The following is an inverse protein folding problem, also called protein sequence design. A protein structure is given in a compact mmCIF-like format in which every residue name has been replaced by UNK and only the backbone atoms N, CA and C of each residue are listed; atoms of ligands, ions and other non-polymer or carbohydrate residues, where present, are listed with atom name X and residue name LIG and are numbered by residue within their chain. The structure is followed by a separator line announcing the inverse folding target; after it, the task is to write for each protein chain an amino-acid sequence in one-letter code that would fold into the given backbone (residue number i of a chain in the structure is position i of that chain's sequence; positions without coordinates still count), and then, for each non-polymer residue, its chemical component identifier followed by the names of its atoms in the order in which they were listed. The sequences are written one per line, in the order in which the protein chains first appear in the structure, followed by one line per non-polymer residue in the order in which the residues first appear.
data_IF_084780306956
#
_entry.id   IF_084780306956
#
_cell.length_a   1.000
_cell.length_b   1.000
_cell.length_c   1.000
_cell.angle_alpha   90.00
_cell.angle_beta   90.00
_cell.angle_gamma   90.00
#
_symmetry.space_group_name_H-M   'P 1'
#
loop_
_entity.id
_entity.type
_entity.pdbx_description
1 polymer ?
#
# COMPACT_ATOMS: atom_id res chain seq x y z
N UNK A 1 20.13 12.74 76.52
CA UNK A 1 19.73 13.70 75.14
C UNK A 1 20.65 12.86 73.76
N UNK A 2 19.90 12.28 72.87
CA UNK A 2 20.81 12.12 71.64
C UNK A 2 22.13 11.55 71.32
N UNK A 3 22.03 9.67 71.34
CA UNK A 3 22.69 8.97 70.76
C UNK A 3 22.82 9.26 69.50
N UNK A 4 24.12 8.83 68.57
CA UNK A 4 24.34 8.96 67.30
C UNK A 4 24.42 7.71 66.79
N UNK A 5 23.57 7.95 65.81
CA UNK A 5 23.13 6.30 65.08
C UNK A 5 23.82 6.48 63.66
N UNK A 6 25.46 5.76 63.70
CA UNK A 6 26.22 5.50 62.30
C UNK A 6 25.32 4.07 61.82
N UNK A 7 24.54 4.14 60.90
CA UNK A 7 24.06 3.19 60.39
C UNK A 7 23.83 3.05 58.40
N UNK A 8 24.88 1.79 58.24
CA UNK A 8 24.60 1.51 56.76
C UNK A 8 24.78 2.07 56.13
N UNK A 9 25.51 2.41 54.92
CA UNK A 9 25.82 2.24 53.39
C UNK A 9 24.64 0.85 53.06
N UNK A 10 23.82 1.25 52.20
CA UNK A 10 22.89 0.14 51.51
C UNK A 10 23.36 1.03 49.71
N UNK A 11 24.02 0.37 49.08
CA UNK A 11 24.01 0.43 47.52
C UNK A 11 22.40 -0.16 47.19
N UNK A 12 21.58 0.94 47.02
CA UNK A 12 20.47 0.35 45.99
C UNK A 12 21.05 0.70 44.56
N UNK A 13 21.08 -0.49 44.38
CA UNK A 13 21.15 -0.78 42.64
C UNK A 13 19.87 -0.04 42.41
N UNK A 14 20.27 0.68 41.28
CA UNK A 14 19.54 1.51 40.14
C UNK A 14 19.31 -0.34 39.52
N UNK A 15 18.17 -0.86 40.09
CA UNK A 15 17.54 -1.37 38.81
C UNK A 15 17.28 -0.16 37.40
N UNK A 16 18.28 -0.52 36.57
CA UNK A 16 17.31 0.13 35.04
C UNK A 16 15.79 -0.78 34.97
N UNK A 17 14.97 -0.71 35.09
CA UNK A 17 13.64 -0.89 34.07
C UNK A 17 13.53 -0.51 33.13
N UNK A 18 14.18 -1.23 32.34
CA UNK A 18 14.55 -1.18 30.66
C UNK A 18 12.78 -1.58 30.79
N UNK A 19 12.07 -0.39 30.48
CA UNK A 19 10.31 -0.27 30.35
C UNK A 19 10.62 -1.33 28.82
N UNK A 20 10.48 -2.55 29.18
CA UNK A 20 10.32 -2.93 28.01
C UNK A 20 9.24 -2.49 26.78
N UNK A 21 9.94 -1.73 25.77
CA UNK A 21 9.34 -1.21 24.75
C UNK A 21 9.05 -2.24 23.99
N UNK A 22 7.25 -2.60 24.18
CA UNK A 22 6.08 -3.51 23.25
C UNK A 22 6.68 -3.24 21.91
N UNK A 23 7.33 -3.65 20.77
CA UNK A 23 6.99 -3.53 20.02
C UNK A 23 5.56 -3.44 19.08
N UNK A 24 4.96 -2.57 18.13
CA UNK A 24 4.53 -2.48 17.48
C UNK A 24 3.47 -4.19 16.79
N UNK A 25 4.15 -4.60 16.61
CA UNK A 25 4.36 -6.19 16.45
C UNK A 25 3.83 -6.90 16.56
N UNK A 26 3.96 -6.70 18.31
CA UNK A 26 3.43 -7.43 19.54
C UNK A 26 2.33 -7.10 20.05
N UNK A 27 1.90 -6.02 19.73
CA UNK A 27 1.08 -5.83 20.06
C UNK A 27 -0.52 -6.43 19.50
N UNK A 28 -1.59 -7.78 19.43
CA UNK A 28 -2.72 -8.03 19.25
C UNK A 28 -4.16 -7.32 18.99
N UNK A 29 -5.05 -7.89 18.59
CA UNK A 29 -6.58 -7.02 18.77
C UNK A 29 -6.38 -5.45 18.46
N UNK A 30 -5.50 -4.47 18.33
CA UNK A 30 -5.51 -3.57 17.52
C UNK A 30 -4.98 -2.99 15.95
N UNK A 31 -6.08 -2.97 15.17
CA UNK A 31 -5.70 -2.53 13.91
C UNK A 31 -4.99 -1.69 13.52
N UNK A 32 -4.56 -0.39 14.27
CA UNK A 32 -3.85 0.41 14.11
C UNK A 32 -2.27 0.22 14.23
N UNK A 33 -1.97 -1.03 15.40
CA UNK A 33 -1.11 -1.37 15.72
C UNK A 33 -0.52 -2.44 14.57
N UNK A 34 -1.57 -3.26 14.09
CA UNK A 34 -1.51 -4.09 12.60
C UNK A 34 -1.18 -3.68 11.33
N UNK A 35 -1.18 -2.02 11.24
CA UNK A 35 -1.32 -1.15 10.26
C UNK A 35 0.24 -0.65 10.46
N UNK A 36 0.40 -0.51 11.44
CA UNK A 36 1.49 0.43 11.59
C UNK A 36 2.94 -0.72 12.08
N UNK A 37 2.69 -2.04 12.14
CA UNK A 37 3.82 -3.20 12.12
C UNK A 37 3.73 -3.30 10.46
N UNK A 38 2.65 -3.20 10.21
CA UNK A 38 2.53 -3.69 8.44
C UNK A 38 3.22 -2.42 7.58
N UNK A 39 3.26 -1.67 7.94
CA UNK A 39 4.43 -0.19 7.43
C UNK A 39 5.99 -0.35 7.77
N UNK A 40 5.79 -0.60 9.32
CA UNK A 40 7.61 -0.50 9.35
C UNK A 40 8.34 -2.11 8.63
N UNK A 41 7.21 -2.80 8.31
CA UNK A 41 8.16 -3.98 7.88
C UNK A 41 8.18 -3.92 6.66
N UNK A 42 7.30 -2.65 5.92
CA UNK A 42 7.05 -2.07 4.24
C UNK A 42 8.77 -1.31 4.33
N UNK A 43 9.25 -1.04 5.25
CA UNK A 43 10.54 -0.13 5.36
C UNK A 43 11.60 -1.08 5.63
N UNK A 44 11.23 -2.18 5.65
CA UNK A 44 13.00 -3.45 5.80
C UNK A 44 13.40 -3.01 4.61
N UNK A 45 12.67 -2.46 3.03
CA UNK A 45 13.32 -2.75 2.20
C UNK A 45 13.84 -1.51 1.70
N UNK A 46 13.18 -0.23 2.62
CA UNK A 46 13.98 1.11 2.39
C UNK A 46 15.79 1.56 2.59
N UNK A 47 16.24 1.78 1.59
CA UNK A 47 17.26 2.18 2.29
C UNK A 47 17.84 3.61 3.05
N UNK A 48 17.04 4.31 3.33
CA UNK A 48 16.89 4.85 4.02
C UNK A 48 16.95 5.28 5.32
N UNK A 49 15.28 4.22 5.65
CA UNK A 49 14.86 3.30 7.66
C UNK A 49 16.06 2.81 7.50
N UNK A 50 16.86 1.92 6.81
CA UNK A 50 17.58 0.78 7.69
C UNK A 50 19.11 1.53 7.82
N UNK A 51 19.56 3.14 6.69
CA UNK A 51 20.37 3.72 8.03
C UNK A 51 20.47 4.75 8.65
N UNK A 52 19.12 5.11 8.52
CA UNK A 52 18.89 6.32 9.87
C UNK A 52 17.96 5.89 10.65
N UNK A 53 16.78 4.87 10.83
CA UNK A 53 16.01 4.43 11.86
C UNK A 53 16.11 2.90 12.41
N UNK A 54 16.83 2.29 12.54
CA UNK A 54 16.93 0.64 12.67
C UNK A 54 16.63 -0.07 13.92
N UNK A 55 15.75 0.91 14.44
CA UNK A 55 15.17 0.66 15.25
C UNK A 55 13.67 0.97 15.34
N UNK A 56 13.51 1.71 14.26
CA UNK A 56 11.90 2.37 14.25
C UNK A 56 10.85 1.54 14.59
N UNK A 57 9.84 2.16 15.90
CA UNK A 57 8.82 1.71 16.39
C UNK A 57 7.53 3.30 16.16
N UNK A 58 6.87 2.49 15.69
CA UNK A 58 5.97 3.91 15.48
C UNK A 58 4.58 3.88 16.33
N UNK A 59 4.15 5.02 16.76
CA UNK A 59 3.04 4.15 17.63
C UNK A 59 1.91 4.91 17.31
N UNK A 60 1.54 4.85 16.41
CA UNK A 60 0.71 4.57 15.11
C UNK A 60 0.77 4.54 13.31
N UNK A 61 -0.50 4.21 13.02
CA UNK A 61 -0.32 3.97 11.10
C UNK A 61 -0.65 5.52 10.95
N UNK A 62 0.21 6.05 9.85
CA UNK A 62 -0.24 7.08 9.43
C UNK A 62 -0.58 6.68 7.80
N UNK A 63 -1.52 7.07 7.08
CA UNK A 63 -2.17 6.99 5.75
C UNK A 63 -1.92 8.00 4.17
N UNK A 64 -1.23 8.06 4.17
CA UNK A 64 -1.36 9.38 2.45
C UNK A 64 -1.87 8.67 1.66
N UNK A 65 -3.18 9.82 1.23
CA UNK A 65 -4.28 9.55 0.24
C UNK A 65 -3.86 11.18 -0.78
N UNK A 66 -3.99 10.30 -1.85
CA UNK A 66 -3.81 10.44 -3.67
C UNK A 66 -5.37 10.57 -3.97
N UNK A 67 -5.71 11.71 -3.68
CA UNK A 67 -7.35 11.58 -4.17
C UNK A 67 -8.02 10.28 -3.58
N UNK A 68 -8.36 9.30 -4.43
CA UNK A 68 -9.11 8.03 -3.97
C UNK A 68 -7.88 6.80 -3.89
N UNK A 69 -6.73 7.22 -3.84
CA UNK A 69 -5.91 6.25 -3.64
C UNK A 69 -5.39 6.08 -2.09
N UNK A 70 -5.29 5.20 -1.18
CA UNK A 70 -4.56 5.41 -0.29
C UNK A 70 -3.13 4.52 -0.57
N UNK A 71 -1.89 5.29 -0.13
CA UNK A 71 -0.73 5.14 -0.49
C UNK A 71 -0.44 3.48 0.68
N UNK A 72 0.09 2.50 0.18
CA UNK A 72 0.40 1.16 0.71
C UNK A 72 2.09 1.51 1.22
N UNK A 73 2.44 0.38 1.58
CA UNK A 73 3.48 0.06 1.78
C UNK A 73 4.77 0.31 0.81
N UNK A 74 5.52 1.14 0.75
CA UNK A 74 6.80 0.79 -0.56
C UNK A 74 5.67 0.75 -2.55
N UNK A 75 4.57 1.62 -2.23
CA UNK A 75 3.74 1.89 -3.50
C UNK A 75 4.69 2.41 -4.61
N UNK A 76 4.15 2.37 -5.61
CA UNK A 76 4.61 3.27 -7.15
C UNK A 76 3.27 4.17 -7.10
N UNK A 77 3.47 4.87 -7.65
CA UNK A 77 2.48 5.96 -7.95
C UNK A 77 3.04 7.15 -9.46
N UNK A 78 1.78 7.29 -10.46
CA UNK A 78 2.14 8.15 -11.28
C UNK A 78 2.42 9.51 -10.90
N UNK A 79 3.39 10.49 -11.81
CA UNK A 79 3.27 12.00 -11.45
C UNK A 79 2.12 13.00 -11.55
N UNK A 80 0.94 12.52 -12.33
CA UNK A 80 -0.05 13.12 -12.65
C UNK A 80 -0.89 12.73 -11.05
N UNK A 81 -0.86 11.70 -10.12
CA UNK A 81 -1.66 11.07 -9.07
C UNK A 81 -0.96 12.29 -7.85
N UNK A 82 0.12 11.95 -8.31
CA UNK A 82 1.04 13.01 -6.90
C UNK A 82 1.14 14.32 -6.93
N UNK A 83 0.57 15.08 -8.19
CA UNK A 83 0.39 16.72 -8.39
C UNK A 83 0.06 17.42 -7.39
N UNK A 84 -0.72 16.89 -6.93
CA UNK A 84 -1.38 18.04 -6.09
C UNK A 84 -0.82 17.17 -4.68
N UNK A 85 -0.63 17.95 -3.43
CA UNK A 85 -0.45 18.00 -1.76
C UNK A 85 -1.80 16.34 -1.65
N UNK A 86 -1.13 15.36 -1.29
CA UNK A 86 -2.03 14.00 -0.53
C UNK A 86 -2.69 14.74 0.99
N UNK A 87 -4.40 14.12 1.35
CA UNK A 87 -4.31 14.22 2.83
C UNK A 87 -3.94 13.40 3.42
N UNK A 88 -3.50 13.64 4.67
CA UNK A 88 -3.02 12.61 6.29
C UNK A 88 -3.92 12.09 6.94
N UNK A 89 -4.30 11.11 6.77
CA UNK A 89 -4.83 10.41 8.17
C UNK A 89 -4.14 9.68 9.51
N UNK A 90 -4.09 9.51 10.49
CA UNK A 90 -3.72 9.28 11.42
C UNK A 90 -4.12 8.73 12.34
N UNK A 91 -3.76 6.99 12.12
CA UNK A 91 -4.57 6.01 13.81
C UNK A 91 -3.49 5.93 14.42
N UNK A 92 -3.65 6.50 15.81
CA UNK A 92 -2.88 6.07 16.74
C UNK A 92 -3.37 4.41 17.77
N UNK A 93 -2.35 4.01 18.41
CA UNK A 93 -2.54 2.45 19.17
C UNK A 93 -2.56 3.28 20.12
N UNK A 94 -2.27 4.24 20.83
CA UNK A 94 -2.95 4.57 22.23
C UNK A 94 -3.55 6.02 21.96
N UNK A 95 -5.25 6.34 22.60
CA UNK A 95 -5.96 7.58 22.04
C UNK A 95 -5.47 8.42 22.59
N UNK A 96 -4.72 9.56 22.19
CA UNK A 96 -4.19 10.95 22.29
C UNK A 96 -5.20 11.98 22.92
N UNK A 97 -5.17 13.36 23.48
CA UNK A 97 -5.59 13.96 23.99
C UNK A 97 -5.67 15.20 22.94
N UNK A 98 -7.28 15.67 22.49
CA UNK A 98 -7.47 16.31 21.28
C UNK A 98 -6.86 17.58 21.33
N UNK A 99 -5.93 17.95 22.33
CA UNK A 99 -4.75 19.29 22.37
C UNK A 99 -3.83 19.26 21.38
N UNK A 100 -2.96 17.76 20.97
CA UNK A 100 -2.09 17.62 20.25
C UNK A 100 -1.51 17.88 19.07
N UNK A 101 -0.65 18.55 19.00
CA UNK A 101 -0.27 19.23 17.69
C UNK A 101 0.91 18.38 17.13
N UNK A 102 1.18 17.83 15.77
CA UNK A 102 1.61 17.32 14.52
C UNK A 102 2.56 18.08 14.24
N UNK A 103 3.60 17.75 13.20
CA UNK A 103 4.43 18.16 12.50
C UNK A 103 4.36 17.04 11.25
N UNK A 104 4.23 17.79 10.22
CA UNK A 104 4.33 16.41 8.37
C UNK A 104 5.79 17.14 8.16
N UNK A 105 6.68 15.95 7.45
CA UNK A 105 7.85 16.41 6.60
C UNK A 105 7.65 15.31 5.37
N UNK A 106 7.61 15.61 4.28
CA UNK A 106 7.82 14.70 3.31
C UNK A 106 9.48 15.06 2.46
N UNK A 107 10.05 13.56 2.46
CA UNK A 107 11.34 13.82 1.56
C UNK A 107 11.37 13.18 0.52
N UNK A 108 12.07 13.34 -0.24
CA UNK A 108 12.39 13.06 -1.43
C UNK A 108 14.20 11.97 -1.18
N UNK A 109 14.37 10.85 -1.50
CA UNK A 109 15.59 10.29 -1.42
C UNK A 109 16.23 9.08 -2.42
N UNK A 110 17.05 8.93 -2.64
CA UNK A 110 17.76 8.37 -3.73
C UNK A 110 17.80 6.86 -3.20
N UNK A 111 18.04 5.84 -4.12
CA UNK A 111 18.45 4.62 -4.18
C UNK A 111 19.65 4.28 -3.20
N UNK A 112 20.41 5.18 -2.83
CA UNK A 112 21.49 5.10 -1.91
C UNK A 112 20.84 5.30 -0.43
N UNK A 113 19.72 5.67 -0.34
CA UNK A 113 19.11 5.82 0.71
C UNK A 113 19.38 7.76 1.45
N UNK A 114 20.32 8.26 0.48
CA UNK A 114 20.71 9.59 0.78
C UNK A 114 19.48 10.21 0.67
N UNK A 115 19.02 11.48 1.35
CA UNK A 115 17.92 12.84 0.71
C UNK A 115 18.57 13.75 -0.28
N UNK A 116 17.81 13.20 -1.59
CA UNK A 116 18.07 14.31 -2.48
C UNK A 116 17.31 16.33 -2.20
N UNK A 117 16.38 15.76 -1.50
CA UNK A 117 15.23 17.15 -1.20
C UNK A 117 14.47 17.15 -0.39
N UNK A 118 13.48 18.29 0.19
CA UNK A 118 12.53 18.29 1.04
C UNK A 118 11.33 18.96 -0.18
N UNK A 119 9.81 17.50 0.42
CA UNK A 119 9.12 18.47 -0.87
C UNK A 119 8.14 19.20 -0.33
N UNK A 120 7.76 18.71 0.92
CA UNK A 120 6.95 19.21 2.32
C UNK A 120 7.38 19.16 3.41
N UNK A 121 6.80 20.45 3.92
CA UNK A 121 7.38 20.44 5.85
C UNK A 121 5.51 21.06 6.05
N UNK A 122 5.28 20.53 7.19
CA UNK A 122 3.59 22.10 7.60
C UNK A 122 3.49 21.62 9.61
N UNK A 123 3.64 22.66 9.75
CA UNK A 123 3.74 22.57 11.49
C UNK A 123 1.96 22.87 11.55
N UNK A 124 1.78 22.34 13.35
CA UNK A 124 0.98 22.57 13.73
C UNK A 124 -0.13 22.09 13.12
N UNK A 125 -0.35 20.93 12.94
CA UNK A 125 -1.24 19.84 12.61
C UNK A 125 -2.30 19.12 13.94
N UNK A 126 -2.93 18.90 13.90
CA UNK A 126 -4.46 19.01 14.87
C UNK A 126 -4.94 18.06 14.04
N UNK A 127 -4.99 16.15 14.93
CA UNK A 127 -5.66 15.20 14.51
C UNK A 127 -7.88 15.89 14.83
N UNK A 128 -8.45 15.71 13.32
CA UNK A 128 -9.53 15.41 13.72
C UNK A 128 -10.24 14.45 14.21
N UNK A 129 -10.98 14.18 15.35
CA UNK A 129 -11.62 13.45 16.28
C UNK A 129 -12.76 12.82 15.19
N UNK A 130 -13.00 13.29 14.40
CA UNK A 130 -14.65 12.69 13.53
C UNK A 130 -13.63 11.79 12.37
N UNK A 131 -12.38 12.33 11.65
CA UNK A 131 -12.16 11.75 10.86
C UNK A 131 -10.77 11.25 10.52
N UNK A 132 -10.40 11.29 11.49
CA UNK A 132 -8.60 11.33 11.98
C UNK A 132 -7.41 11.86 11.31
N UNK A 133 -8.55 12.59 9.84
CA UNK A 133 -7.64 13.62 9.00
C UNK A 133 -6.34 14.72 9.86
N UNK A 134 -4.80 14.80 9.66
CA UNK A 134 -4.75 15.65 10.18
C UNK A 134 -4.70 16.88 9.43
N UNK A 135 -5.28 17.97 9.80
CA UNK A 135 -5.49 19.32 9.70
C UNK A 135 -4.64 20.63 9.95
N UNK A 136 -4.71 21.61 9.41
CA UNK A 136 -3.80 22.43 9.80
C UNK A 136 -4.34 23.61 9.07
N UNK A 137 -4.57 25.13 9.62
CA UNK A 137 -5.01 26.29 9.10
C UNK A 137 -3.47 27.46 9.20
N UNK A 138 -2.50 27.00 9.60
CA UNK A 138 -1.50 27.25 9.44
C UNK A 138 -0.77 27.41 8.00
N UNK A 139 0.13 28.38 7.35
CA UNK A 139 0.24 27.78 6.41
C UNK A 139 1.72 27.37 6.17
N UNK A 140 2.25 26.26 5.69
CA UNK A 140 3.42 25.52 5.69
C UNK A 140 4.12 26.23 5.64
N UNK A 141 5.47 25.40 6.41
CA UNK A 141 6.59 25.76 6.54
C UNK A 141 7.42 25.62 5.09
N UNK A 142 7.14 24.55 4.36
CA UNK A 142 8.13 24.77 2.96
C UNK A 142 6.27 24.18 2.17
N UNK A 143 5.78 24.70 1.44
CA UNK A 143 4.44 24.43 0.31
C UNK A 143 4.73 22.66 -0.07
N UNK A 144 3.75 22.22 -0.64
CA UNK A 144 3.70 21.05 -1.23
C UNK A 144 3.88 21.34 -3.00
N UNK A 145 6.04 20.64 -2.70
CA UNK A 145 6.10 20.03 -4.43
C UNK A 145 6.14 18.88 -4.86
N UNK A 146 5.01 18.68 -6.15
CA UNK A 146 5.01 17.61 -6.66
C UNK A 146 6.19 16.82 -6.50
N UNK A 147 6.52 15.39 -6.71
CA UNK A 147 7.33 14.77 -7.07
C UNK A 147 7.99 14.84 -8.46
N UNK A 148 8.98 15.70 -8.88
CA UNK A 148 9.54 15.58 -10.33
C UNK A 148 11.06 14.90 -10.63
N UNK A 149 11.13 13.45 -10.59
CA UNK A 149 12.27 12.70 -10.52
C UNK A 149 13.07 13.21 -12.10
N UNK A 150 14.34 12.86 -12.19
CA UNK A 150 14.95 13.44 -13.97
C UNK A 150 14.85 11.67 -14.32
N UNK A 151 14.64 11.14 -15.50
CA UNK A 151 14.44 10.41 -16.19
C UNK A 151 15.87 9.23 -15.71
N UNK A 152 17.32 9.98 -15.33
CA UNK A 152 18.43 9.29 -15.45
C UNK A 152 19.12 9.13 -13.71
N UNK A 153 17.89 9.73 -12.82
CA UNK A 153 18.40 9.97 -12.03
C UNK A 153 18.20 8.38 -10.80
N UNK A 154 17.38 7.59 -11.12
CA UNK A 154 17.50 6.34 -10.74
C UNK A 154 16.00 6.03 -9.90
N UNK A 155 15.38 5.14 -8.92
CA UNK A 155 14.45 5.22 -8.31
C UNK A 155 14.16 6.37 -7.47
N UNK A 156 13.28 6.83 -6.60
CA UNK A 156 13.35 7.96 -5.57
C UNK A 156 12.04 7.38 -4.70
N UNK A 157 12.71 7.19 -3.44
CA UNK A 157 11.34 6.77 -2.20
C UNK A 157 11.11 8.52 -1.52
N UNK A 158 9.91 8.93 -1.76
CA UNK A 158 9.18 9.86 -1.26
C UNK A 158 8.49 9.41 0.23
N UNK A 159 9.28 9.83 1.56
CA UNK A 159 8.96 9.50 2.85
C UNK A 159 7.85 10.54 3.43
N UNK A 160 6.79 10.56 3.96
CA UNK A 160 6.29 11.14 4.76
C UNK A 160 6.04 11.04 6.22
N UNK A 161 6.53 11.80 6.99
CA UNK A 161 6.68 11.71 8.47
C UNK A 161 5.48 11.94 9.45
N UNK A 162 5.28 11.67 10.48
CA UNK A 162 4.43 12.64 11.16
C UNK A 162 5.00 12.67 12.80
N UNK A 163 5.41 14.17 13.33
CA UNK A 163 6.14 13.82 14.29
C UNK A 163 4.87 14.95 15.81
N UNK A 164 5.25 14.19 16.87
CA UNK A 164 4.53 14.51 17.86
C UNK A 164 5.17 15.90 18.18
N UNK A 165 4.47 17.14 18.68
CA UNK A 165 5.24 18.69 19.36
C UNK A 165 4.89 18.37 20.54
N UNK A 166 6.41 18.31 20.93
CA UNK A 166 6.14 18.11 22.45
C UNK A 166 6.27 19.92 22.90
N UNK A 167 6.37 20.86 22.21
CA UNK A 167 6.31 22.06 22.29
C UNK A 167 5.63 22.48 21.18
N UNK A 168 4.72 23.56 21.35
CA UNK A 168 3.64 24.37 20.30
C UNK A 168 4.51 25.05 19.44
N UNK A 169 4.71 24.78 17.84
CA UNK A 169 6.00 25.52 17.40
C UNK A 169 7.66 25.62 17.71
N UNK A 170 7.93 24.49 17.91
CA UNK A 170 9.06 24.40 17.77
C UNK A 170 9.94 24.55 16.59
N UNK A 171 9.60 24.27 15.13
CA UNK A 171 9.73 24.68 14.15
C UNK A 171 9.25 26.21 13.89
N UNK A 172 8.16 26.63 14.42
CA UNK A 172 7.58 28.18 13.82
C UNK A 172 8.82 29.03 14.35
N UNK A 173 8.78 28.74 16.03
CA UNK A 173 9.67 29.59 16.05
C UNK A 173 11.31 29.59 16.80
N UNK A 174 12.05 28.59 16.41
CA UNK A 174 13.28 28.33 17.33
C UNK A 174 14.04 27.63 16.23
N UNK A 175 14.19 27.56 14.95
CA UNK A 175 14.28 26.96 13.95
C UNK A 175 14.31 28.21 12.35
N UNK A 176 15.36 29.04 12.50
CA UNK A 176 15.25 30.18 11.44
C UNK A 176 15.58 28.76 9.95
N UNK A 177 14.20 28.11 9.83
CA UNK A 177 14.31 27.22 8.51
C UNK A 177 14.87 27.75 7.35
N UNK A 178 14.36 28.98 6.64
CA UNK A 178 14.65 29.63 5.78
C UNK A 178 16.66 29.77 5.77
N UNK A 179 16.99 30.32 6.66
CA UNK A 179 18.26 29.86 6.98
C UNK A 179 18.97 28.29 7.01
N UNK A 180 18.23 27.45 7.25
CA UNK A 180 18.57 26.14 7.47
C UNK A 180 18.17 25.40 6.02
N UNK A 181 17.00 25.15 5.51
CA UNK A 181 16.56 24.88 4.03
C UNK A 181 17.91 25.15 2.87
N UNK A 182 18.37 26.76 2.79
CA UNK A 182 19.07 27.05 2.20
C UNK A 182 20.48 26.43 2.27
N UNK A 183 20.46 25.94 3.50
CA UNK A 183 21.83 24.94 3.67
C UNK A 183 21.43 23.37 3.62
N UNK A 184 20.66 22.97 4.04
CA UNK A 184 20.38 21.25 4.00
C UNK A 184 20.63 20.69 2.84
N UNK A 185 22.41 20.41 3.13
CA UNK A 185 22.69 19.12 2.57
C UNK A 185 22.65 17.83 3.65
N UNK A 186 22.04 17.61 4.63
CA UNK A 186 21.48 16.53 5.45
C UNK A 186 20.42 17.01 6.69
N UNK A 187 19.21 16.89 6.18
CA UNK A 187 17.73 16.86 6.80
C UNK A 187 17.62 15.29 7.94
N UNK A 188 18.97 14.31 7.65
CA UNK A 188 19.17 13.37 9.21
C UNK A 188 19.57 14.43 10.60
N UNK A 189 20.44 15.38 10.32
CA UNK A 189 20.59 16.14 11.41
C UNK A 189 19.06 16.77 11.97
N UNK A 190 18.27 17.16 11.63
CA UNK A 190 17.17 17.76 11.99
C UNK A 190 16.03 17.24 12.34
N UNK A 191 16.50 15.69 11.80
CA UNK A 191 15.16 14.97 12.17
C UNK A 191 16.01 13.90 13.72
N UNK A 192 17.67 14.41 13.85
CA UNK A 192 18.35 13.38 14.21
C UNK A 192 18.12 14.59 15.93
N UNK A 193 18.15 16.13 15.70
CA UNK A 193 17.34 17.23 16.16
C UNK A 193 16.19 17.26 17.01
N UNK A 194 15.51 16.64 16.10
CA UNK A 194 14.20 16.20 16.33
C UNK A 194 13.52 15.34 17.15
N UNK A 195 14.16 14.16 17.02
CA UNK A 195 14.30 13.01 17.87
C UNK A 195 14.98 13.50 19.89
N UNK A 196 15.74 14.11 19.24
CA UNK A 196 16.18 14.39 20.80
C UNK A 196 15.56 15.52 21.49
N UNK A 197 14.32 15.83 21.27
CA UNK A 197 13.46 16.88 21.67
C UNK A 197 11.99 16.52 21.40
N UNK A 198 11.61 15.10 20.79
CA UNK A 198 10.38 14.90 21.00
C UNK A 198 10.27 13.01 20.17
N UNK A 199 8.72 12.02 20.93
CA UNK A 199 8.96 11.06 20.48
C UNK A 199 8.31 11.10 18.73
N UNK A 200 9.00 10.20 17.94
CA UNK A 200 8.87 9.77 17.01
C UNK A 200 7.11 8.64 17.08
N UNK A 201 5.97 9.76 16.63
CA UNK A 201 4.38 8.89 16.53
C UNK A 201 3.76 8.05 15.25
N UNK A 202 4.70 8.27 14.39
CA UNK A 202 4.53 7.57 13.17
C UNK A 202 5.37 7.78 12.09
N UNK A 203 5.50 7.14 10.97
CA UNK A 203 5.66 7.24 10.05
C UNK A 203 5.41 6.95 8.82
N UNK A 204 4.64 7.00 7.85
CA UNK A 204 4.06 5.72 6.89
C UNK A 204 4.99 6.08 5.72
N UNK A 205 5.01 5.52 4.76
CA UNK A 205 5.52 5.53 2.80
C UNK A 205 6.23 5.59 2.78
N UNK A 206 6.90 4.78 1.67
CA UNK A 206 8.04 5.16 1.10
C UNK A 206 6.78 4.81 -0.46
N UNK A 207 6.86 6.34 -0.66
CA UNK A 207 5.89 6.23 -2.54
C UNK A 207 7.73 6.21 -3.21
N UNK A 208 7.53 5.05 -3.90
CA UNK A 208 8.60 4.27 -4.91
C UNK A 208 8.09 5.13 -6.30
N UNK A 209 8.50 6.40 -6.90
CA UNK A 209 8.32 7.07 -8.24
C UNK A 209 9.95 6.60 -9.07
N UNK A 210 9.01 5.79 -9.76
CA UNK A 210 10.32 5.62 -11.10
C UNK A 210 10.27 6.55 -11.72
N UNK A 211 11.01 7.06 -12.01
CA UNK A 211 11.02 8.57 -13.13
C UNK A 211 10.73 7.30 -14.11
N UNK A 212 9.37 7.46 -15.07
CA UNK A 212 9.52 7.03 -16.50
C UNK A 212 10.09 7.90 -17.48
N UNK A 213 11.76 6.78 -17.58
CA UNK A 213 12.59 5.98 -18.60
C UNK A 213 13.67 5.67 -18.13
N UNK A 214 13.73 4.32 -18.11
CA UNK A 214 14.51 3.11 -18.77
C UNK A 214 13.82 2.91 -19.74
N UNK A 215 13.91 2.80 -21.08
CA UNK A 215 13.37 1.54 -22.39
C UNK A 215 13.80 0.13 -21.49
N UNK A 216 12.22 -0.27 -21.37
CA UNK A 216 12.26 -1.88 -21.28
C UNK A 216 13.35 -1.91 -22.17
N UNK A 217 14.86 -2.25 -22.30
CA UNK A 217 15.49 -2.92 -22.95
C UNK A 217 14.46 -4.43 -23.52
N UNK A 218 13.73 -4.24 -24.81
CA UNK A 218 13.25 -5.77 -25.43
C UNK A 218 14.35 -6.65 -24.52
N UNK A 219 13.58 -7.72 -23.93
CA UNK A 219 14.42 -8.65 -23.99
C UNK A 219 14.31 -9.38 -25.19
N UNK A 220 16.05 -9.27 -25.51
CA UNK A 220 16.32 -9.68 -26.74
C UNK A 220 16.59 -11.07 -26.48
N UNK A 221 15.97 -11.92 -27.31
CA UNK A 221 16.14 -13.21 -27.53
C UNK A 221 15.55 -14.38 -26.25
N UNK A 222 14.22 -14.52 -26.72
CA UNK A 222 13.94 -15.89 -26.18
C UNK A 222 12.32 -16.01 -26.49
N UNK A 223 12.25 -16.51 -27.58
CA UNK A 223 11.16 -16.65 -28.23
C UNK A 223 9.70 -15.97 -28.41
N UNK A 224 9.41 -15.62 -29.87
CA UNK A 224 8.34 -14.62 -30.40
C UNK A 224 7.47 -15.36 -29.75
N UNK A 225 6.72 -13.38 -29.52
CA UNK A 225 5.57 -13.39 -28.73
C UNK A 225 4.54 -14.29 -29.84
N UNK A 226 3.90 -15.55 -29.30
CA UNK A 226 2.85 -15.75 -30.14
C UNK A 226 1.61 -14.91 -29.76
N UNK A 227 0.98 -14.41 -31.51
CA UNK A 227 0.14 -13.73 -31.09
C UNK A 227 -1.18 -14.71 -30.94
N UNK A 228 -1.75 -14.58 -29.60
CA UNK A 228 -3.45 -14.43 -29.14
C UNK A 228 -4.12 -14.09 -30.24
N UNK A 229 -4.99 -14.88 -30.57
CA UNK A 229 -6.09 -14.03 -31.92
C UNK A 229 -6.56 -13.54 -31.23
N UNK A 230 -6.90 -12.16 -31.38
CA UNK A 230 -7.58 -10.74 -31.45
C UNK A 230 -7.25 -9.44 -32.03
N UNK A 231 -7.59 -8.67 -33.19
CA UNK A 231 -6.94 -8.34 -33.55
C UNK A 231 -6.67 -6.76 -33.80
N UNK A 232 -6.19 -6.63 -32.21
CA UNK A 232 -5.97 -5.17 -31.53
C UNK A 232 -4.81 -5.14 -30.74
N UNK A 233 -3.47 -4.70 -31.17
CA UNK A 233 -2.40 -3.87 -30.87
C UNK A 233 -3.03 -2.77 -29.79
N UNK A 234 -3.45 -3.30 -28.58
CA UNK A 234 -3.33 -2.08 -27.40
C UNK A 234 -1.92 -1.44 -27.40
N UNK A 235 -1.52 -0.08 -27.39
CA UNK A 235 -0.54 -0.12 -26.73
C UNK A 235 -0.24 -0.04 -25.39
N UNK A 236 1.19 -0.10 -25.45
CA UNK A 236 1.76 -0.54 -24.01
C UNK A 236 1.23 0.23 -23.17
N UNK A 237 0.78 -0.19 -21.70
CA UNK A 237 -0.23 0.12 -21.12
C UNK A 237 0.61 1.17 -19.87
N UNK A 238 2.54 0.97 -19.81
CA UNK A 238 3.44 1.65 -19.42
C UNK A 238 3.94 2.82 -19.88
N UNK A 239 3.31 2.99 -21.34
CA UNK A 239 3.72 4.31 -22.55
C UNK A 239 2.74 5.32 -22.12
N UNK A 240 1.35 5.30 -21.60
CA UNK A 240 0.84 5.94 -21.59
C UNK A 240 0.56 6.97 -20.20
N UNK A 241 0.16 8.45 -20.30
CA UNK A 241 0.26 9.41 -18.93
C UNK A 241 -0.93 9.49 -18.63
N UNK A 242 -2.03 8.76 -19.06
CA UNK A 242 -3.14 8.72 -17.53
C UNK A 242 -2.67 7.74 -16.24
N UNK A 243 -3.89 8.12 -15.30
CA UNK A 243 -3.54 7.38 -14.03
C UNK A 243 -3.88 6.38 -14.00
N UNK A 244 -5.01 5.65 -14.85
CA UNK A 244 -5.57 3.66 -14.65
C UNK A 244 -4.25 3.35 -15.70
N UNK A 245 -3.52 3.84 -16.31
CA UNK A 245 -2.40 3.16 -17.34
C UNK A 245 -1.01 3.37 -16.38
N UNK A 246 -0.43 4.24 -15.39
CA UNK A 246 0.40 4.09 -15.11
C UNK A 246 0.10 3.19 -13.78
N UNK A 247 -1.17 3.40 -12.93
CA UNK A 247 -1.20 2.15 -11.86
C UNK A 247 -1.46 1.09 -11.84
N UNK A 248 -2.00 1.03 -13.25
CA UNK A 248 -2.52 -1.11 -13.79
C UNK A 248 -0.76 -1.09 -14.41
N UNK A 249 0.29 -0.42 -14.76
CA UNK A 249 1.77 -0.64 -15.11
C UNK A 249 2.41 -1.30 -13.99
N UNK A 250 2.40 0.33 -12.74
CA UNK A 250 2.86 -0.47 -11.78
C UNK A 250 2.16 -1.70 -11.09
N UNK A 251 0.79 -2.21 -11.10
CA UNK A 251 0.53 -3.23 -10.95
C UNK A 251 1.04 -4.81 -11.27
N UNK A 252 1.69 -3.87 -12.72
CA UNK A 252 1.77 -5.64 -13.76
C UNK A 252 3.26 -5.92 -13.37
N UNK A 253 3.78 -4.80 -12.95
CA UNK A 253 5.40 -4.47 -12.46
C UNK A 253 5.75 -5.29 -10.98
N UNK A 254 4.33 -5.00 -10.11
CA UNK A 254 4.34 -5.56 -8.54
C UNK A 254 4.46 -7.24 -9.07
N UNK A 255 3.48 -7.54 -9.55
CA UNK A 255 3.14 -8.98 -10.53
C UNK A 255 4.27 -9.63 -11.03
N UNK A 256 4.93 -9.11 -11.84
CA UNK A 256 5.85 -9.70 -12.43
C UNK A 256 7.26 -9.95 -11.19
N UNK A 257 7.58 -8.45 -10.28
CA UNK A 257 8.49 -9.29 -9.20
C UNK A 257 8.12 -9.99 -8.31
N UNK A 258 6.78 -10.74 -8.59
CA UNK A 258 6.20 -11.55 -7.78
C UNK A 258 6.18 -13.02 -8.23
N UNK A 259 5.93 -14.15 -7.60
CA UNK A 259 6.05 -15.49 -7.95
C UNK A 259 4.30 -15.92 -7.97
N UNK A 260 3.50 -15.14 -8.66
CA UNK A 260 2.27 -15.21 -8.96
C UNK A 260 2.03 -15.69 -10.66
N UNK A 261 3.01 -14.82 -11.48
CA UNK A 261 2.92 -14.82 -12.76
C UNK A 261 4.66 -15.34 -12.53
N UNK A 262 5.45 -16.04 -13.60
CA UNK A 262 4.10 -17.23 -14.44
C UNK A 262 3.77 -18.32 -13.75
N UNK A 263 3.93 -18.23 -12.54
CA UNK A 263 3.86 -19.58 -11.52
C UNK A 263 2.23 -19.81 -11.71
N UNK A 264 1.62 -19.42 -11.26
CA UNK A 264 0.15 -19.50 -11.06
C UNK A 264 -0.66 -19.34 -12.42
N UNK A 265 -0.40 -18.32 -13.16
CA UNK A 265 -1.09 -17.72 -14.62
C UNK A 265 0.84 -17.51 -15.53
N UNK A 266 -0.45 -17.87 -16.48
CA UNK A 266 1.22 -17.64 -17.57
C UNK A 266 1.83 -16.24 -17.69
N UNK A 267 0.80 -15.33 -17.94
CA UNK A 267 0.87 -13.79 -18.12
C UNK A 267 0.18 -13.05 -17.48
N UNK A 268 0.09 -11.62 -17.12
CA UNK A 268 -0.52 -10.36 -16.63
C UNK A 268 -0.35 -9.54 -17.85
N UNK A 269 -1.33 -9.05 -18.26
CA UNK A 269 -1.36 -7.89 -19.86
C UNK A 269 -2.20 -6.58 -19.39
N UNK A 270 -2.83 -5.99 -17.82
CA UNK A 270 -3.73 -5.77 -18.15
C UNK A 270 -3.94 -4.45 -18.74
N UNK A 271 -5.23 -3.66 -18.79
CA UNK A 271 -5.70 -2.42 -19.62
C UNK A 271 -6.60 -1.72 -19.18
N UNK A 272 -5.74 -1.84 -17.90
CA UNK A 272 -5.74 -0.57 -16.42
C UNK A 272 -5.59 -0.95 -14.75
N UNK A 273 -5.97 -0.05 -14.50
CA UNK A 273 -6.07 -0.05 -13.30
C UNK A 273 -7.08 -1.09 -12.10
N UNK A 274 -7.26 -1.71 -11.31
CA UNK A 274 -8.33 -2.66 -10.41
C UNK A 274 -8.11 -2.03 -8.92
N UNK A 275 -8.99 -1.35 -8.73
CA UNK A 275 -8.91 -0.53 -7.09
C UNK A 275 -9.80 -1.37 -6.89
N UNK A 276 -9.60 -1.91 -5.46
CA UNK A 276 -9.97 -3.03 -4.57
C UNK A 276 -10.32 -2.21 -3.39
N UNK A 277 -11.43 -1.83 -2.50
CA UNK A 277 -11.20 -0.91 -1.34
C UNK A 277 -12.12 -1.59 0.20
N UNK A 278 -10.97 -1.53 1.10
CA UNK A 278 -11.89 -1.82 2.16
C UNK A 278 -11.83 -0.30 3.07
N UNK A 279 -13.38 -0.19 3.64
CA UNK A 279 -13.63 1.04 4.32
C UNK A 279 -12.76 2.18 3.76
N UNK A 280 -12.05 2.67 3.92
CA UNK A 280 -10.93 3.76 3.65
C UNK A 280 -9.87 3.98 2.73
N UNK A 281 -9.73 2.52 2.57
CA UNK A 281 -8.08 2.13 2.07
C UNK A 281 -8.40 1.36 0.64
N UNK A 282 -7.91 1.65 -0.27
CA UNK A 282 -7.28 1.11 -1.46
C UNK A 282 -6.06 0.65 -1.50
N UNK A 283 -6.70 -0.98 -1.53
CA UNK A 283 -5.69 -1.31 -2.16
C UNK A 283 -4.40 -1.65 -2.86
N UNK A 284 -3.39 -1.10 -2.53
CA UNK A 284 -1.92 -0.60 -3.09
C UNK A 284 -1.10 -2.15 -3.60
N UNK A 285 -0.46 -2.14 -3.95
CA UNK A 285 0.34 -3.64 -4.47
C UNK A 285 1.35 -3.68 -2.99
N UNK A 286 1.13 -4.77 -2.95
CA UNK A 286 2.02 -5.56 -1.88
C UNK A 286 1.45 -4.93 -0.37
N UNK A 287 0.41 -4.28 0.04
CA UNK A 287 0.21 -4.06 1.03
C UNK A 287 -0.61 -4.94 2.04
N UNK A 288 -0.23 -5.04 3.51
CA UNK A 288 -0.32 -5.49 4.41
C UNK A 288 -2.03 -4.57 5.00
N UNK A 289 -2.60 -5.48 5.59
CA UNK A 289 -3.86 -5.42 5.86
C UNK A 289 -4.28 -5.98 7.40
N UNK A 290 -5.02 -4.94 8.51
CA UNK A 290 -5.45 -5.92 9.11
C UNK A 290 -6.42 -7.03 9.09
N UNK A 291 -6.41 -8.02 9.61
CA UNK A 291 -7.32 -9.31 9.69
C UNK A 291 -9.29 -8.34 9.78
N UNK A 292 -8.89 -7.43 10.80
CA UNK A 292 -10.21 -7.11 10.68
C UNK A 292 -11.25 -6.29 9.31
N UNK A 293 -10.30 -5.28 8.72
CA UNK A 293 -10.66 -4.81 8.08
C UNK A 293 -11.00 -5.10 6.74
N UNK A 294 -10.82 -6.76 6.95
CA UNK A 294 -10.97 -7.70 5.45
C UNK A 294 -11.83 -8.24 5.84
N UNK A 295 -12.71 -8.33 6.73
CA UNK A 295 -13.76 -8.99 7.47
C UNK A 295 -15.09 -8.80 6.42
N UNK A 296 -15.21 -7.76 5.86
CA UNK A 296 -16.45 -7.34 4.73
C UNK A 296 -16.31 -7.24 3.24
N UNK A 297 -16.88 -7.85 2.48
CA UNK A 297 -16.34 -7.65 0.87
C UNK A 297 -16.10 -6.05 0.70
N UNK A 298 -14.97 -5.85 -0.02
CA UNK A 298 -14.65 -4.32 -0.46
C UNK A 298 -15.56 -4.04 -1.42
N UNK A 299 -15.26 -2.46 -1.68
CA UNK A 299 -16.11 -1.90 -2.70
C UNK A 299 -14.96 -2.66 -4.15
N UNK A 300 -15.33 -2.38 -5.20
CA UNK A 300 -14.32 -2.61 -6.27
C UNK A 300 -14.63 -1.43 -7.33
N UNK A 301 -13.55 -1.39 -8.08
CA UNK A 301 -13.63 -0.64 -9.58
C UNK A 301 -12.72 -1.04 -10.50
N UNK A 302 -12.72 -0.17 -11.61
CA UNK A 302 -11.93 -0.49 -12.84
C UNK A 302 -11.85 0.22 -13.56
N UNK A 303 -10.75 1.26 -13.99
CA UNK A 303 -10.49 2.11 -14.98
C UNK A 303 -9.20 1.12 -15.89
N UNK A 304 -10.01 1.72 -17.72
CA UNK A 304 -9.11 1.20 -18.38
C UNK A 304 -8.35 2.33 -18.46
N UNK A 305 -6.97 2.25 -18.62
CA UNK A 305 -6.00 3.26 -19.33
C UNK A 305 -5.88 3.41 -20.37
N UNK A 306 -6.89 2.27 -21.39
CA UNK A 306 -6.34 2.27 -23.13
C UNK A 306 -8.03 2.99 -23.65
N UNK A 307 -7.33 3.89 -24.20
CA UNK A 307 -8.89 4.88 -24.47
C UNK A 307 -9.68 3.71 -25.34
N UNK A 308 -9.30 3.45 -26.50
CA UNK A 308 -10.19 2.27 -27.44
C UNK A 308 -10.85 1.22 -26.63
N UNK A 309 -10.57 0.77 -25.32
CA UNK A 309 -11.39 -0.39 -24.80
C UNK A 309 -12.40 0.79 -24.26
N UNK A 310 -13.65 -0.10 -24.57
CA UNK A 310 -14.82 0.41 -24.39
C UNK A 310 -15.24 -0.81 -23.06
N UNK A 311 -15.76 -0.52 -21.65
CA UNK A 311 -16.28 -1.80 -21.36
C UNK A 311 -17.91 -1.85 -21.09
N UNK A 312 -18.66 -1.03 -21.85
CA UNK A 312 -19.80 -0.69 -22.18
C UNK A 312 -19.78 -1.93 -23.27
N UNK A 313 -20.77 -2.34 -22.73
CA UNK A 313 -22.03 -3.93 -23.13
C UNK A 313 -20.85 -5.20 -23.12
N UNK A 314 -19.78 -5.19 -22.39
CA UNK A 314 -19.64 -6.38 -21.87
C UNK A 314 -19.70 -6.83 -20.47
N UNK A 315 -18.84 -7.85 -20.55
CA UNK A 315 -19.39 -8.41 -18.82
C UNK A 315 -18.17 -8.82 -18.38
N UNK A 316 -17.97 -9.39 -17.02
CA UNK A 316 -16.80 -9.68 -16.36
C UNK A 316 -16.51 -10.81 -15.43
N UNK A 317 -15.59 -11.49 -14.98
CA UNK A 317 -15.24 -12.41 -14.16
C UNK A 317 -14.66 -11.91 -13.20
N UNK A 318 -14.48 -11.73 -11.56
CA UNK A 318 -14.02 -11.48 -10.71
C UNK A 318 -13.88 -12.57 -9.84
N UNK A 319 -12.26 -12.84 -9.28
CA UNK A 319 -11.81 -13.74 -8.29
C UNK A 319 -10.79 -13.41 -6.98
N UNK A 320 -11.41 -13.33 -6.25
CA UNK A 320 -10.23 -13.70 -5.14
C UNK A 320 -9.64 -14.72 -5.06
N UNK A 321 -8.35 -14.93 -4.88
CA UNK A 321 -7.65 -15.89 -5.05
C UNK A 321 -6.73 -16.05 -3.55
N UNK A 322 -6.61 -16.98 -2.88
CA UNK A 322 -5.54 -17.07 -1.89
C UNK A 322 -4.36 -18.05 -1.98
N UNK A 323 -3.07 -17.18 -2.72
CA UNK A 323 -1.69 -17.96 -3.74
C UNK A 323 -0.69 -18.44 -2.50
N UNK A 324 -1.20 -18.70 -0.95
CA UNK A 324 -0.44 -18.50 -0.03
C UNK A 324 0.54 -19.84 -0.11
N UNK A 325 0.11 -20.81 -0.73
CA UNK A 325 1.16 -21.94 -0.97
C UNK A 325 1.88 -21.65 -2.67
N UNK A 326 1.78 -21.09 -3.17
CA UNK A 326 2.33 -20.38 -4.99
C UNK A 326 2.29 -21.58 -5.51
N UNK A 327 0.93 -22.32 -6.07
CA UNK A 327 0.66 -23.44 -6.82
C UNK A 327 -0.16 -22.79 -7.97
N UNK A 328 -0.32 -23.41 -9.00
CA UNK A 328 -1.90 -23.18 -10.20
C UNK A 328 -2.86 -23.23 -9.67
N UNK A 329 -3.01 -24.23 -8.19
CA UNK A 329 -3.89 -24.54 -7.19
C UNK A 329 -4.12 -23.92 -6.28
N UNK A 330 -5.01 -23.14 -6.21
CA UNK A 330 -5.21 -21.97 -5.26
C UNK A 330 -6.77 -22.25 -4.60
N UNK A 331 -7.03 -21.60 -3.06
CA UNK A 331 -8.18 -21.61 -2.37
C UNK A 331 -8.86 -20.32 -2.98
N UNK A 332 -10.20 -20.01 -2.91
CA UNK A 332 -10.95 -19.09 -3.59
C UNK A 332 -11.51 -18.84 -2.40
N UNK A 333 -11.66 -17.50 -2.30
CA UNK A 333 -12.27 -16.39 -0.87
C UNK A 333 -13.45 -15.77 -1.91
N UNK A 334 -13.69 -15.99 -3.06
CA UNK A 334 -14.58 -15.10 -3.57
C UNK A 334 -14.88 -15.21 -4.96
N UNK A 335 -15.88 -15.02 -5.90
CA UNK A 335 -16.02 -15.42 -6.98
C UNK A 335 -17.74 -15.05 -8.08
N UNK A 336 -17.28 -13.73 -8.41
CA UNK A 336 -18.42 -12.75 -9.04
C UNK A 336 -18.39 -13.45 -10.41
N UNK A 337 -19.63 -13.36 -10.87
CA UNK A 337 -19.88 -14.00 -12.92
C UNK A 337 -20.74 -12.25 -13.44
N UNK A 338 -20.67 -12.14 -14.38
CA UNK A 338 -22.03 -11.13 -14.93
C UNK A 338 -21.70 -9.73 -14.92
N UNK A 339 -20.35 -9.68 -14.17
CA UNK A 339 -20.17 -7.74 -13.46
C UNK A 339 -20.67 -7.14 -14.94
N UNK A 340 -20.94 -5.66 -14.50
CA UNK A 340 -20.96 -4.72 -15.28
C UNK A 340 -20.01 -3.57 -14.94
N UNK A 341 -19.19 -2.83 -15.80
CA UNK A 341 -18.92 -2.03 -15.38
C UNK A 341 -19.07 -0.90 -16.10
N UNK A 342 -19.83 0.18 -15.06
CA UNK A 342 -20.27 1.44 -15.48
C UNK A 342 -18.54 2.20 -16.05
N UNK A 343 -18.78 2.56 -17.46
CA UNK A 343 -17.65 3.30 -18.19
C UNK A 343 -16.83 4.56 -17.71
N UNK A 344 -18.05 5.67 -17.14
CA UNK A 344 -17.73 7.28 -16.73
C UNK A 344 -16.77 6.80 -15.47
N UNK A 345 -17.49 5.80 -14.62
CA UNK A 345 -17.21 5.80 -12.99
C UNK A 345 -16.21 4.60 -12.69
N UNK A 346 -16.47 3.73 -13.60
CA UNK A 346 -15.75 2.26 -13.55
C UNK A 346 -16.40 1.49 -12.11
N UNK A 347 -17.06 1.76 -11.88
CA UNK A 347 -18.05 0.84 -10.71
C UNK A 347 -18.53 -0.39 -10.97
N UNK A 348 -18.75 -1.05 -10.05
CA UNK A 348 -19.22 -2.56 -10.89
C UNK A 348 -20.22 -2.56 -10.64
N UNK A 349 -21.10 -3.43 -10.84
CA UNK A 349 -22.64 -4.16 -10.64
C UNK A 349 -22.58 -5.50 -10.82
N UNK A 350 -22.65 -5.92 -9.93
CA UNK A 350 -22.99 -7.30 -9.42
C UNK A 350 -24.10 -8.05 -10.11
N UNK A 351 -24.24 -9.56 -10.90
CA UNK A 351 -25.40 -9.38 -11.14
C UNK A 351 -25.54 -11.20 -10.32
N UNK A 352 -24.20 -12.06 -10.13
CA UNK A 352 -24.33 -13.49 -9.86
C UNK A 352 -22.82 -13.59 -9.24
N UNK A 353 -22.98 -14.34 -7.98
CA UNK A 353 -22.36 -14.73 -7.00
C UNK A 353 -22.10 -15.87 -6.82
N UNK A 354 -21.17 -16.94 -7.32
CA UNK A 354 -20.81 -18.01 -7.66
C UNK A 354 -20.33 -18.61 -6.12
N UNK A 355 -19.20 -17.96 -5.54
CA UNK A 355 -18.80 -18.04 -4.23
C UNK A 355 -18.91 -16.85 -3.73
N UNK A 356 -19.50 -16.78 -2.26
CA UNK A 356 -20.11 -15.41 -1.44
C UNK A 356 -18.43 -15.33 -1.12
N UNK A 357 -18.11 -13.79 -0.51
CA UNK A 357 -17.13 -13.76 -0.11
C UNK A 357 -16.44 -14.22 1.13
N UNK A 358 -15.41 -14.70 1.26
CA UNK A 358 -15.19 -15.58 2.49
C UNK A 358 -13.89 -14.60 3.28
N UNK A 359 -13.78 -14.30 4.25
CA UNK A 359 -13.21 -12.93 4.72
C UNK A 359 -11.30 -13.49 4.82
N UNK A 360 -10.62 -13.05 4.42
CA UNK A 360 -9.13 -13.67 4.73
C UNK A 360 -8.80 -13.81 5.75
N UNK A 361 -8.66 -14.80 6.20
CA UNK A 361 -8.18 -15.20 7.87
C UNK A 361 -7.06 -16.29 8.24
N UNK A 362 -6.04 -15.64 7.76
CA UNK A 362 -4.84 -16.10 8.39
C UNK A 362 -4.50 -15.91 9.90
N UNK A 363 -3.96 -16.97 10.21
CA UNK A 363 -3.82 -17.36 11.57
C UNK A 363 -2.43 -16.59 11.91
N UNK A 364 -2.55 -16.08 13.53
CA UNK A 364 -0.74 -15.38 13.69
C UNK A 364 0.07 -15.43 13.41
N UNK A 365 0.34 -17.02 12.88
CA UNK A 365 2.01 -17.68 12.40
C UNK A 365 1.67 -17.87 10.83
N UNK A 366 1.22 -17.63 9.99
CA UNK A 366 0.57 -17.79 8.40
C UNK A 366 0.44 -16.06 7.92
N UNK A 367 2.06 -15.99 7.27
CA UNK A 367 1.25 -14.88 6.24
C UNK A 367 0.88 -15.35 5.17
N UNK A 368 -0.07 -15.30 4.61
CA UNK A 368 -0.92 -14.96 3.55
C UNK A 368 -1.15 -14.32 2.36
N UNK A 369 -1.22 -14.89 1.65
CA UNK A 369 -1.04 -13.75 -0.39
C UNK A 369 -2.53 -14.00 -0.74
N UNK A 370 -3.15 -12.53 -0.97
CA UNK A 370 -4.32 -12.53 -1.34
C UNK A 370 -4.19 -11.95 -2.84
N UNK A 371 -5.08 -12.38 -3.84
CA UNK A 371 -5.05 -11.28 -5.42
C UNK A 371 -6.68 -11.81 -5.66
N UNK A 372 -6.69 -10.11 -6.44
CA UNK A 372 -7.97 -9.84 -7.22
C UNK A 372 -7.48 -9.85 -8.68
N UNK A 373 -8.38 -10.61 -9.87
CA UNK A 373 -8.15 -10.80 -11.15
C UNK A 373 -9.55 -10.45 -11.80
N UNK A 374 -9.75 -9.70 -12.35
CA UNK A 374 -10.70 -9.32 -13.46
C UNK A 374 -10.49 -9.92 -14.80
N UNK A 375 -11.35 -11.15 -14.87
CA UNK A 375 -11.13 -11.26 -16.52
C UNK A 375 -12.05 -10.63 -17.49
N UNK A 376 -12.50 -10.75 -18.26
CA UNK A 376 -13.75 -10.35 -19.48
C UNK A 376 -14.03 -11.07 -20.06
N UNK A 377 -15.24 -11.57 -19.73
CA UNK A 377 -16.02 -13.12 -20.23
C UNK A 377 -16.26 -12.56 -21.72
N UNK A 378 -16.36 -13.52 -22.45
CA UNK A 378 -16.92 -13.90 -24.04
C UNK A 378 -18.10 -13.77 -24.33
N UNK A 379 -18.22 -13.07 -25.05
CA UNK A 379 -20.14 -13.04 -25.12
C UNK A 379 -20.67 -14.52 -25.12
N UNK A 380 -21.89 -14.03 -24.46
CA UNK A 380 -22.64 -15.76 -23.93
C UNK A 380 -22.05 -16.20 -23.67
N UNK A 381 -21.34 -16.18 -22.70
CA UNK A 381 -20.14 -17.22 -21.53
C UNK A 381 -21.32 -17.06 -20.06
N UNK A 382 -21.27 -18.45 -20.07
CA UNK A 382 -21.74 -18.83 -18.99
C UNK A 382 -21.38 -20.06 -17.81
N UNK A 383 -21.12 -20.00 -16.21
CA UNK A 383 -20.31 -20.90 -15.80
C UNK A 383 -20.42 -21.91 -16.12
N UNK A 384 -19.00 -23.19 -16.41
CA UNK A 384 -19.61 -24.50 -17.11
C UNK A 384 -20.18 -25.15 -15.84
N UNK A 385 -20.98 -26.29 -15.99
CA UNK A 385 -21.91 -26.77 -14.18
C UNK A 385 -20.70 -27.93 -13.25
N UNK A 386 -19.63 -27.72 -14.20
CA UNK A 386 -18.35 -28.80 -13.33
C UNK A 386 -18.21 -27.38 -12.32
N UNK A 387 -18.25 -26.46 -12.82
CA UNK A 387 -17.14 -25.34 -11.82
C UNK A 387 -17.93 -24.66 -10.92
N UNK A 388 -19.50 -24.58 -11.81
CA UNK A 388 -20.71 -23.87 -10.82
C UNK A 388 -20.58 -25.07 -9.39
N UNK A 389 -20.77 -26.01 -9.87
CA UNK A 389 -21.02 -27.00 -8.45
C UNK A 389 -19.79 -26.89 -7.48
N UNK A 390 -18.40 -27.21 -7.85
CA UNK A 390 -17.02 -26.60 -7.31
C UNK A 390 -17.31 -25.21 -6.40
N UNK A 391 -17.44 -24.23 -6.99
CA UNK A 391 -17.83 -22.80 -6.45
C UNK A 391 -19.06 -22.56 -5.57
N UNK A 392 -19.26 -23.43 -5.95
CA UNK A 392 -20.77 -23.41 -4.62
C UNK A 392 -20.98 -24.09 -3.49
N UNK A 393 -20.15 -25.02 -3.35
CA UNK A 393 -19.09 -26.01 -2.53
C UNK A 393 -18.23 -25.32 -1.70
N UNK A 394 -17.49 -24.30 -1.88
CA UNK A 394 -16.36 -23.71 -1.42
C UNK A 394 -17.78 -22.45 0.02
N UNK A 395 -17.29 -22.44 0.84
CA UNK A 395 -17.46 -21.72 1.98
C UNK A 395 -16.03 -21.83 3.23
N UNK A 396 -16.38 -20.76 4.06
CA UNK A 396 -14.97 -20.64 5.17
C UNK A 396 -14.50 -22.01 6.17
N UNK A 397 -15.27 -22.71 6.24
CA UNK A 397 -14.77 -23.99 6.58
C UNK A 397 -14.24 -25.23 5.58
N UNK A 398 -13.90 -24.56 4.49
CA UNK A 398 -13.02 -25.28 3.55
C UNK A 398 -12.83 -24.79 1.86
N UNK A 399 -12.61 -23.67 2.32
CA UNK A 399 -12.00 -22.49 1.18
C UNK A 399 -10.32 -22.94 1.20
N UNK A 400 -9.24 -23.49 2.09
CA UNK A 400 -8.09 -23.50 1.65
C UNK A 400 -8.13 -25.39 1.06
N UNK A 401 -8.84 -26.49 1.36
CA UNK A 401 -9.03 -27.62 0.76
C UNK A 401 -9.44 -27.52 -0.66
N UNK A 402 -10.22 -26.97 -0.89
CA UNK A 402 -11.03 -26.54 -2.28
C UNK A 402 -10.03 -25.92 -3.33
N UNK A 403 -9.49 -26.13 -4.05
CA UNK A 403 -8.40 -25.59 -5.12
C UNK A 403 -8.84 -26.18 -6.20
N UNK A 404 -8.93 -24.43 -7.11
CA UNK A 404 -9.23 -24.60 -8.65
C UNK A 404 -7.76 -24.22 -9.10
N UNK A 405 -6.94 -25.14 -10.08
CA UNK A 405 -6.30 -25.10 -11.05
C UNK A 405 -6.76 -23.37 -12.01
N UNK A 406 -6.12 -22.77 -11.68
CA UNK A 406 -6.56 -21.00 -12.30
C UNK A 406 -6.49 -21.08 -14.00
N UNK A 407 -5.40 -21.13 -14.34
CA UNK A 407 -4.92 -21.57 -15.49
C UNK A 407 -5.69 -22.48 -16.27
N UNK A 408 -5.93 -23.73 -16.01
CA UNK A 408 -6.93 -24.81 -16.37
C UNK A 408 -8.33 -23.91 -16.89
N UNK A 409 -8.45 -23.23 -15.39
CA UNK A 409 -10.13 -22.63 -15.53
C UNK A 409 -10.25 -21.68 -16.36
N UNK A 410 -9.13 -20.74 -16.39
CA UNK A 410 -9.26 -19.56 -17.44
C UNK A 410 -9.50 -20.13 -19.20
N UNK A 411 -8.00 -20.99 -19.01
CA UNK A 411 -8.41 -21.50 -20.03
C UNK A 411 -9.85 -22.65 -20.75
N UNK A 412 -10.07 -23.07 -19.49
CA UNK A 412 -11.74 -24.12 -19.98
C UNK A 412 -12.71 -22.50 -20.49
N UNK A 413 -12.50 -21.75 -19.93
CA UNK A 413 -13.87 -20.54 -19.89
C UNK A 413 -13.46 -19.51 -20.80
N UNK A 414 -12.21 -19.75 -21.72
CA UNK A 414 -11.74 -19.07 -22.90
C UNK A 414 -11.91 -17.59 -22.60
N UNK A 415 -11.38 -17.29 -20.93
CA UNK A 415 -10.91 -16.61 -20.34
C UNK A 415 -9.30 -15.62 -21.18
N UNK A 416 -9.17 -14.86 -21.31
CA UNK A 416 -7.54 -14.38 -22.07
C UNK A 416 -6.93 -14.16 -20.96
N UNK A 417 -6.12 -13.42 -20.96
CA UNK A 417 -5.24 -12.54 -19.71
C UNK A 417 -6.26 -11.90 -18.95
N UNK A 418 -5.75 -11.91 -17.48
CA UNK A 418 -6.84 -10.85 -16.87
C UNK A 418 -6.52 -9.41 -17.38
N UNK A 419 -7.59 -8.47 -17.61
CA UNK A 419 -7.53 -7.17 -18.16
C UNK A 419 -7.21 -6.19 -16.90
N UNK A 420 -7.40 -6.55 -15.75
CA UNK A 420 -6.89 -5.69 -14.41
C UNK A 420 -6.60 -7.25 -13.10
N UNK A 421 -5.62 -6.07 -12.26
CA UNK A 421 -5.32 -6.80 -10.64
C UNK A 421 -5.42 -6.41 -9.80
N UNK A 422 -5.40 -6.90 -8.45
CA UNK A 422 -5.04 -6.45 -7.22
C UNK A 422 -3.79 -7.08 -6.25
N UNK A 423 -2.69 -7.07 -6.20
CA UNK A 423 -1.78 -7.94 -5.72
C UNK A 423 -2.01 -7.92 -4.21
N UNK A 424 -1.67 -8.98 -3.72
CA UNK A 424 -0.94 -9.43 -2.18
C UNK A 424 -1.34 -8.37 -1.38
N UNK A 425 -2.04 -8.78 -0.54
CA UNK A 425 -2.09 -8.76 1.27
C UNK A 425 -1.56 -9.39 1.79
N UNK A 426 -1.20 -8.86 2.56
CA UNK A 426 -0.53 -9.91 3.67
C UNK A 426 -1.50 -9.84 4.47
N UNK A 427 -2.35 -10.84 5.18
CA UNK A 427 -2.93 -10.37 6.67
C UNK A 427 -2.07 -11.12 7.66
#
# INVERSE_FOLDING_TARGET
MLTVILGLSALQSVISGESEVTDVCDIDDNDAAADACAMKKSFGGSPFFNKNFPNFSPAGALYVQYGNVVVGGAQQLSPSRVYAQPSLTLSLIDTQSGDQKYTTVCIDTLETGEVSRTLWAQTGLVLDPNTSNLVSTAQPVLPYTSPDPSPSSGTHEYIFFVLREERAGLLGNTLNLNGLLSKIADISLVIKSLQQNSENVASNGSIIIFPTVKPVQPLKNGTSREKVADNKSYEDLCELENDAASDGCAMASAFAGSSIFPKILPSFTPLGALYVQYDNVILGGAQQMAPNRVRNQPNVKFSTGVAEYKTSGKSYFMILANTAEMTRSVGISWAQEGITINENTGEFSYHSSLCKYISPQPSAAETRSYVFLLFEQPQGYSTPAKYMSLFNSINSSNENSIKIDLDSFASDNGFGTPIGGSCKFFS
#
